data_IF_410803468554
#
_entry.id   IF_410803468554
#
_cell.length_a   1.000
_cell.length_b   1.000
_cell.length_c   1.000
_cell.angle_alpha   90.00
_cell.angle_beta   90.00
_cell.angle_gamma   90.00
#
_symmetry.space_group_name_H-M   'P 1'
#
loop_
_entity.id
_entity.type
_entity.pdbx_description
1 polymer ?
#
# COMPACT_ATOMS: atom_id res chain seq x y z
N UNK A 1 8.12 -10.66 -8.75
CA UNK A 1 8.92 -10.35 -7.65
C UNK A 1 9.13 -11.67 -6.33
N UNK A 2 7.71 -11.37 -5.92
CA UNK A 2 7.65 -12.67 -5.38
C UNK A 2 8.21 -14.00 -5.57
N UNK A 3 7.98 -14.43 -6.82
CA UNK A 3 8.86 -15.50 -6.88
C UNK A 3 10.37 -15.53 -6.75
N UNK A 4 11.09 -14.18 -7.43
CA UNK A 4 12.39 -14.37 -7.20
C UNK A 4 13.36 -14.78 -5.47
N UNK A 5 12.50 -14.96 -4.57
CA UNK A 5 12.97 -14.69 -3.03
C UNK A 5 13.79 -14.50 -2.60
N UNK A 6 14.09 -13.05 -3.32
CA UNK A 6 15.25 -12.40 -3.07
C UNK A 6 14.96 -10.87 -2.60
N UNK A 7 14.91 -10.64 -1.32
CA UNK A 7 14.67 -9.34 -0.63
C UNK A 7 15.22 -8.25 -1.01
N UNK A 8 16.51 -8.35 -1.76
CA UNK A 8 18.07 -7.34 -2.00
C UNK A 8 17.18 -7.21 -3.43
N UNK A 9 16.82 -7.58 -4.50
CA UNK A 9 17.02 -7.48 -6.10
C UNK A 9 15.60 -7.13 -5.94
N UNK A 10 14.13 -7.01 -4.92
CA UNK A 10 12.61 -6.48 -4.46
C UNK A 10 13.24 -4.79 -4.03
N UNK A 11 14.11 -4.55 -2.93
CA UNK A 11 14.72 -3.48 -2.77
C UNK A 11 15.63 -2.78 -4.09
N UNK A 12 16.31 -3.26 -4.64
CA UNK A 12 17.05 -2.66 -5.20
C UNK A 12 15.77 -2.34 -6.76
N UNK A 13 14.58 -3.24 -7.12
CA UNK A 13 13.78 -2.55 -7.96
C UNK A 13 12.82 -1.52 -7.50
N UNK A 14 12.83 -1.39 -6.04
CA UNK A 14 11.91 -0.56 -5.49
C UNK A 14 12.63 1.10 -5.44
N UNK A 15 14.19 0.85 -5.39
CA UNK A 15 14.81 2.22 -5.34
C UNK A 15 14.91 2.62 -6.89
N UNK A 16 15.04 1.04 -8.00
CA UNK A 16 14.95 2.51 -9.14
C UNK A 16 13.60 2.80 -9.65
N UNK A 17 12.28 2.20 -9.33
CA UNK A 17 11.16 2.88 -9.27
C UNK A 17 11.13 3.95 -8.59
N UNK A 18 11.72 4.34 -7.62
CA UNK A 18 11.30 5.65 -6.59
C UNK A 18 12.56 7.01 -7.40
N UNK A 19 13.73 6.03 -7.94
CA UNK A 19 14.61 7.33 -8.13
C UNK A 19 14.14 7.94 -10.13
N UNK A 20 13.35 7.15 -10.48
CA UNK A 20 12.75 7.26 -11.84
C UNK A 20 11.01 8.23 -11.55
N UNK A 21 10.22 7.80 -10.60
CA UNK A 21 9.43 8.16 -9.92
C UNK A 21 9.35 10.16 -10.05
N UNK A 22 10.30 9.90 -8.53
CA UNK A 22 10.87 10.81 -7.91
C UNK A 22 11.34 12.07 -9.38
N UNK A 23 12.11 11.38 -9.96
CA UNK A 23 11.84 12.37 -11.36
C UNK A 23 11.29 13.21 -12.12
N UNK A 24 9.82 12.58 -11.84
CA UNK A 24 8.59 12.91 -12.74
C UNK A 24 8.10 14.10 -11.46
N UNK A 25 8.58 14.18 -10.73
CA UNK A 25 7.62 15.33 -9.39
C UNK A 25 6.94 14.40 -8.60
N UNK A 26 6.59 13.22 -8.70
CA UNK A 26 5.85 12.38 -7.76
C UNK A 26 6.52 11.94 -6.77
N UNK A 27 6.35 12.18 -5.45
CA UNK A 27 6.14 12.00 -4.36
C UNK A 27 5.90 10.50 -3.11
N UNK A 28 4.81 9.96 -4.03
CA UNK A 28 3.96 9.17 -3.04
C UNK A 28 3.32 8.03 -3.95
N UNK A 29 3.56 6.62 -4.36
CA UNK A 29 3.16 5.38 -4.79
C UNK A 29 2.60 4.92 -3.84
N UNK A 30 0.68 4.17 -4.46
CA UNK A 30 0.09 3.03 -3.27
C UNK A 30 0.31 1.97 -3.84
N UNK A 31 1.81 1.80 -3.32
CA UNK A 31 2.50 0.33 -3.01
C UNK A 31 3.61 0.25 -1.87
N UNK A 32 3.66 -1.39 -1.58
CA UNK A 32 3.45 -2.42 -1.62
C UNK A 32 1.96 -2.78 -1.53
N UNK A 33 1.37 -3.97 -2.49
CA UNK A 33 0.19 -4.62 -1.86
C UNK A 33 0.59 -5.51 -1.05
N UNK A 34 -0.18 -6.01 -0.05
CA UNK A 34 0.12 -7.17 1.35
C UNK A 34 -0.96 -7.78 1.64
N UNK A 35 -1.84 -7.88 0.58
CA UNK A 35 -3.15 -8.18 0.96
C UNK A 35 -2.51 -10.30 0.32
N UNK A 36 -3.27 -10.80 1.49
CA UNK A 36 -2.61 -12.70 1.79
C UNK A 36 -3.58 -13.28 0.29
N UNK A 37 -3.25 -13.69 -1.13
CA UNK A 37 -3.80 -13.87 -2.08
C UNK A 37 -3.79 -15.25 -1.67
N UNK A 38 -4.81 -15.96 -0.77
CA UNK A 38 -5.36 -17.25 -0.56
C UNK A 38 -6.39 -17.59 -1.84
N UNK A 39 -7.37 -17.31 -1.90
CA UNK A 39 -8.81 -16.98 -3.06
C UNK A 39 -8.47 -16.72 -4.40
N UNK A 40 -8.05 -17.68 -5.79
CA UNK A 40 -7.10 -17.59 -6.46
C UNK A 40 -8.75 -17.41 -7.66
N UNK A 41 -9.89 -16.65 -7.11
CA UNK A 41 -11.17 -15.92 -7.41
C UNK A 41 -10.77 -14.71 -7.48
N UNK A 42 -10.33 -14.32 -6.05
CA UNK A 42 -9.99 -12.90 -6.19
C UNK A 42 -9.29 -12.17 -6.80
N UNK A 43 -10.29 -11.05 -7.65
CA UNK A 43 -9.30 -10.68 -9.60
C UNK A 43 -7.75 -9.44 -9.02
N UNK A 44 -7.16 -9.62 -7.93
CA UNK A 44 -5.94 -8.82 -7.84
C UNK A 44 -4.75 -9.60 -6.88
N UNK A 45 -4.78 -11.00 -7.23
CA UNK A 45 -3.90 -11.96 -7.21
C UNK A 45 -2.09 -11.85 -7.17
N UNK A 46 -2.37 -11.28 -8.65
CA UNK A 46 -1.15 -10.89 -9.39
C UNK A 46 -0.34 -9.46 -8.52
N UNK A 47 -1.21 -8.87 -8.16
CA UNK A 47 -0.18 -7.52 -7.52
C UNK A 47 0.46 -7.99 -5.98
N UNK A 48 -0.05 -9.49 -5.05
CA UNK A 48 0.45 -9.59 -3.96
C UNK A 48 1.98 -10.36 -4.38
N UNK A 49 2.32 -10.10 -3.06
CA UNK A 49 3.39 -11.32 -2.89
C UNK A 49 3.12 -12.66 -2.84
N UNK A 50 1.99 -13.39 -2.74
CA UNK A 50 1.97 -14.38 -2.28
C UNK A 50 0.86 -14.52 -1.45
N UNK A 51 0.91 -15.64 -1.03
CA UNK A 51 -0.52 -16.52 0.72
C UNK A 51 0.34 -16.40 1.54
N UNK A 52 1.74 -16.67 1.80
CA UNK A 52 2.38 -16.75 3.19
C UNK A 52 2.91 -15.07 3.49
N UNK A 53 2.51 -14.98 4.82
CA UNK A 53 2.67 -14.13 5.60
C UNK A 53 3.81 -13.49 5.78
N UNK A 54 5.01 -14.52 5.81
CA UNK A 54 5.84 -14.38 6.53
C UNK A 54 7.17 -13.78 4.99
N UNK A 55 6.66 -14.40 4.19
CA UNK A 55 7.13 -13.84 2.73
C UNK A 55 6.60 -12.49 2.13
N UNK A 56 5.38 -12.37 2.34
CA UNK A 56 4.87 -10.92 2.35
C UNK A 56 5.89 -10.13 3.33
N UNK A 57 5.93 -10.15 4.54
CA UNK A 57 6.34 -9.31 5.31
C UNK A 57 7.73 -9.15 4.66
N UNK A 58 8.37 -10.03 4.12
CA UNK A 58 10.16 -9.97 4.15
C UNK A 58 10.21 -8.69 2.60
N UNK A 59 9.20 -9.28 1.69
CA UNK A 59 9.09 -8.79 0.34
C UNK A 59 8.67 -7.19 0.32
N UNK A 60 7.73 -7.26 1.11
CA UNK A 60 7.21 -5.46 1.56
C UNK A 60 7.85 -4.52 2.25
N UNK A 61 9.00 -5.15 3.16
CA UNK A 61 9.84 -4.34 3.92
C UNK A 61 11.01 -4.19 2.75
N UNK A 62 11.14 -5.07 2.06
CA UNK A 62 12.54 -4.47 1.23
C UNK A 62 11.87 -3.79 0.24
N UNK A 63 10.83 -3.51 -0.53
CA UNK A 63 10.06 -2.80 -1.13
C UNK A 63 9.82 -1.50 -0.69
N UNK A 64 9.37 -1.19 0.36
CA UNK A 64 9.28 -0.33 1.55
C UNK A 64 10.82 0.55 1.72
N UNK A 65 11.68 -0.56 2.05
CA UNK A 65 12.97 0.27 1.96
C UNK A 65 13.44 0.82 0.92
N UNK A 66 13.29 0.27 -0.37
CA UNK A 66 13.93 0.79 -1.87
C UNK A 66 12.87 2.23 -2.06
N UNK A 67 11.83 2.41 -1.71
CA UNK A 67 10.73 3.20 -2.45
C UNK A 67 11.07 4.73 -1.15
N UNK A 68 11.54 4.27 0.30
CA UNK A 68 11.99 5.36 1.16
C UNK A 68 13.33 5.79 1.68
N UNK A 69 14.16 5.05 0.38
CA UNK A 69 15.41 5.19 0.62
C UNK A 69 15.97 4.86 1.63
N UNK A 70 15.66 3.83 2.51
CA UNK A 70 16.13 3.75 3.39
C UNK A 70 16.05 3.75 4.85
N UNK A 71 14.89 5.79 4.67
CA UNK A 71 14.84 6.06 5.67
C UNK A 71 13.72 5.08 6.71
N UNK A 72 14.00 5.76 8.18
CA UNK A 72 13.53 5.61 9.39
C UNK A 72 12.27 5.93 9.35
N UNK A 73 11.60 5.33 10.57
CA UNK A 73 10.03 6.34 10.71
C UNK A 73 10.75 7.85 11.61
N UNK A 74 10.03 8.46 11.02
CA UNK A 74 10.41 10.18 11.45
C UNK A 74 11.81 10.53 10.98
N UNK A 75 12.09 9.61 10.12
CA UNK A 75 13.58 10.77 9.50
C UNK A 75 13.34 11.41 7.98
N UNK A 76 13.95 12.25 7.98
CA UNK A 76 13.27 12.94 6.19
C UNK A 76 13.79 12.16 5.13
N UNK A 77 12.87 11.53 3.98
CA UNK A 77 13.22 10.93 3.20
C UNK A 77 14.39 11.69 2.51
N UNK A 78 15.31 11.06 1.54
CA UNK A 78 15.99 11.76 0.33
C UNK A 78 15.32 12.07 -0.68
N UNK A 79 16.18 12.66 -1.70
CA UNK A 79 15.03 13.67 -2.55
C UNK A 79 14.92 12.75 -3.88
N UNK A 80 15.52 11.49 -4.32
CA UNK A 80 15.21 10.78 -4.83
C UNK A 80 14.47 9.73 -4.47
N UNK A 81 13.95 9.58 -2.90
CA UNK A 81 12.84 8.58 -2.25
C UNK A 81 11.99 8.95 -2.90
N UNK A 82 10.53 8.22 -2.49
CA UNK A 82 9.19 8.52 -2.47
C UNK A 82 8.24 7.86 -1.32
N UNK A 83 7.71 8.15 -0.76
CA UNK A 83 6.50 7.78 -0.12
C UNK A 83 6.09 6.27 -0.34
N UNK A 84 6.04 5.04 0.44
CA UNK A 84 5.34 3.74 0.27
C UNK A 84 3.93 4.08 0.54
N UNK A 85 3.05 3.16 0.33
CA UNK A 85 2.15 3.06 0.85
C UNK A 85 1.57 1.24 0.87
N UNK A 86 1.70 0.99 1.84
CA UNK A 86 1.09 -0.24 2.04
C UNK A 86 -0.41 -0.54 2.32
N UNK A 87 -1.08 -1.43 1.48
CA UNK A 87 -2.14 -1.88 1.27
C UNK A 87 -2.73 -3.12 1.04
N UNK A 88 -3.78 -3.44 0.87
CA UNK A 88 -4.75 -3.33 1.35
C UNK A 88 -4.93 -3.68 2.86
N UNK A 89 -5.25 -2.54 3.56
CA UNK A 89 -4.89 -2.54 5.45
C UNK A 89 -6.57 -2.79 5.95
N UNK A 90 -7.04 -4.06 6.47
CA UNK A 90 -6.41 -5.62 5.99
C UNK A 90 -7.40 -6.21 5.99
N UNK A 91 -6.99 -7.66 5.38
CA UNK A 91 -8.06 -8.82 4.95
C UNK A 91 -8.85 -8.36 3.66
N UNK A 92 -8.78 -7.91 2.88
CA UNK A 92 -9.18 -7.42 2.02
C UNK A 92 -9.23 -8.61 0.96
N UNK A 93 -8.60 -9.80 0.53
CA UNK A 93 -7.97 -10.73 0.12
C UNK A 93 -9.05 -12.16 0.31
N UNK A 94 -9.60 -11.75 1.68
CA UNK A 94 -10.47 -12.92 2.29
C UNK A 94 -11.68 -12.50 1.84
N UNK A 95 -12.11 -11.73 1.01
CA UNK A 95 -13.74 -11.18 0.67
C UNK A 95 -14.26 -12.83 -0.01
N UNK A 96 -15.93 -12.31 0.16
CA UNK A 96 -16.13 -13.71 0.22
C UNK A 96 -16.42 -13.68 -1.29
N UNK A 97 -16.30 -15.34 -2.03
CA UNK A 97 -16.29 -15.85 -3.62
C UNK A 97 -15.32 -15.11 -4.42
N UNK A 98 -14.44 -14.20 -3.55
CA UNK A 98 -13.51 -13.24 -4.41
C UNK A 98 -13.72 -12.26 -5.01
N UNK A 99 -14.75 -11.28 -4.25
CA UNK A 99 -15.48 -10.34 -4.68
C UNK A 99 -14.59 -8.77 -4.59
N UNK A 100 -14.34 -8.12 -5.16
CA UNK A 100 -13.69 -6.78 -5.04
C UNK A 100 -14.57 -6.35 -3.73
N UNK A 101 -15.71 -5.99 -3.31
CA UNK A 101 -16.25 -5.78 -1.70
C UNK A 101 -16.79 -5.88 -1.29
N UNK A 102 -16.56 -6.88 -0.14
CA UNK A 102 -17.69 -7.59 0.29
C UNK A 102 -17.10 -8.03 2.14
N UNK A 103 -17.86 -8.51 2.50
CA UNK A 103 -17.42 -9.12 3.58
C UNK A 103 -16.06 -9.85 3.83
N UNK A 104 -15.36 -9.33 4.58
CA UNK A 104 -14.27 -10.51 4.80
C UNK A 104 -14.90 -11.51 6.11
N UNK A 105 -14.85 -13.23 6.38
CA UNK A 105 -15.19 -13.83 6.99
C UNK A 105 -13.90 -14.16 8.20
N UNK A 106 -13.36 -12.92 8.89
CA UNK A 106 -12.59 -13.19 9.67
C UNK A 106 -13.08 -12.69 11.12
N UNK A 107 -12.39 -13.46 12.00
CA UNK A 107 -11.84 -13.58 13.19
C UNK A 107 -10.94 -12.65 13.95
N UNK A 108 -10.96 -12.11 14.81
CA UNK A 108 -9.51 -11.27 15.22
C UNK A 108 -8.51 -11.53 15.73
N UNK A 109 -8.55 -13.24 15.39
CA UNK A 109 -7.65 -14.24 16.16
C UNK A 109 -7.00 -14.40 14.79
N UNK A 110 -7.87 -14.60 13.68
CA UNK A 110 -7.44 -15.04 12.21
C UNK A 110 -6.83 -14.07 11.66
N UNK A 111 -7.10 -12.67 12.05
CA UNK A 111 -6.45 -10.88 11.67
C UNK A 111 -5.40 -11.13 11.85
N UNK A 112 -5.09 -11.29 13.95
CA UNK A 112 -3.93 -11.45 14.18
C UNK A 112 -2.85 -12.20 14.06
N UNK A 113 -3.24 -13.51 13.52
CA UNK A 113 -2.03 -14.09 13.28
C UNK A 113 -1.77 -14.41 12.02
N UNK A 114 -2.38 -13.94 10.75
CA UNK A 114 -1.80 -13.77 9.40
C UNK A 114 -1.94 -12.73 8.79
N UNK A 115 -3.09 -11.83 8.82
CA UNK A 115 -3.38 -10.56 8.05
C UNK A 115 -2.87 -9.63 8.27
N UNK A 116 -2.26 -8.98 10.34
CA UNK A 116 -1.82 -8.22 10.59
C UNK A 116 -0.44 -8.10 10.49
N UNK A 117 0.21 -9.42 10.79
CA UNK A 117 1.67 -9.70 11.02
C UNK A 117 2.61 -8.43 10.05
N UNK A 118 2.25 -8.76 8.66
CA UNK A 118 3.07 -8.56 7.50
C UNK A 118 2.73 -6.75 7.92
N UNK A 119 1.58 -6.19 7.76
CA UNK A 119 1.40 -4.26 8.67
C UNK A 119 2.23 -4.10 9.25
N UNK A 120 1.77 -5.10 10.54
CA UNK A 120 2.87 -4.41 11.67
C UNK A 120 3.86 -4.32 11.69
N UNK A 121 4.89 -5.28 11.05
CA UNK A 121 6.22 -5.13 10.54
C UNK A 121 6.66 -3.91 10.00
N UNK A 122 6.03 -3.31 8.76
CA UNK A 122 6.33 -2.31 8.14
C UNK A 122 6.31 -0.82 9.00
N UNK A 123 5.13 -0.97 9.64
CA UNK A 123 4.84 0.29 10.52
C UNK A 123 5.39 0.28 11.31
N UNK A 124 6.13 -0.53 11.98
CA UNK A 124 7.58 -0.08 12.75
C UNK A 124 8.57 -0.50 12.22
N UNK A 125 9.19 -0.07 10.66
CA UNK A 125 9.78 0.03 9.91
C UNK A 125 9.91 1.17 9.07
N UNK A 126 8.85 1.94 9.36
CA UNK A 126 8.55 3.41 9.40
C UNK A 126 7.81 3.73 7.95
N UNK A 127 7.15 2.83 7.22
CA UNK A 127 6.62 3.12 6.11
C UNK A 127 5.70 4.24 6.52
N UNK A 128 5.89 5.28 5.16
CA UNK A 128 4.90 6.55 5.49
C UNK A 128 3.50 6.44 5.40
N UNK A 129 2.68 5.52 4.69
CA UNK A 129 1.66 5.69 4.85
C UNK A 129 0.94 4.38 4.57
N UNK A 130 -0.28 3.91 4.53
CA UNK A 130 -1.04 3.44 4.67
C UNK A 130 -2.48 3.24 4.08
N UNK A 131 -2.90 2.48 3.29
CA UNK A 131 -4.35 2.33 2.25
C UNK A 131 -5.43 1.45 2.99
N UNK A 132 -6.22 1.51 3.14
CA UNK A 132 -7.74 0.67 3.71
C UNK A 132 -8.30 0.17 2.35
N UNK A 133 -8.90 -1.14 2.37
CA UNK A 133 -9.35 -2.06 1.88
C UNK A 133 -10.84 -1.53 1.70
N UNK A 134 -11.50 -2.86 0.94
CA UNK A 134 -13.12 -2.32 0.98
C UNK A 134 -13.67 -3.31 1.56
N UNK A 135 -13.30 -3.71 2.18
CA UNK A 135 -14.04 -5.08 2.69
C UNK A 135 -14.69 -4.68 4.02
N UNK A 136 -15.58 -5.35 4.74
CA UNK A 136 -16.01 -5.26 5.78
C UNK A 136 -15.49 -6.61 7.17
N UNK A 137 -15.43 -6.36 8.42
CA UNK A 137 -14.69 -7.57 8.89
C UNK A 137 -15.99 -7.73 10.16
N UNK A 138 -16.40 -8.37 10.60
CA UNK A 138 -17.34 -8.67 11.29
C UNK A 138 -18.89 -7.63 11.60
N UNK A 139 -19.13 -7.51 10.07
CA UNK A 139 -19.96 -6.55 9.49
C UNK A 139 -19.78 -4.89 9.40
N UNK A 140 -18.62 -4.88 10.09
CA UNK A 140 -18.40 -3.12 10.01
C UNK A 140 -17.11 -3.09 9.05
N UNK A 141 -17.43 -1.70 8.26
CA UNK A 141 -16.57 -1.66 6.71
C UNK A 141 -15.31 -1.41 7.35
N UNK A 142 -13.98 -1.62 6.67
CA UNK A 142 -12.80 -1.08 7.65
C UNK A 142 -12.80 0.14 8.23
N UNK A 143 -13.43 1.20 7.01
CA UNK A 143 -13.08 2.36 7.00
C UNK A 143 -14.06 3.11 8.70
N UNK A 144 -14.69 2.57 8.77
CA UNK A 144 -15.38 2.67 10.31
C UNK A 144 -14.67 1.85 11.11
N UNK A 145 -13.83 1.10 11.29
CA UNK A 145 -13.09 0.12 12.27
C UNK A 145 -12.47 0.99 13.24
N UNK A 146 -12.91 0.75 13.67
CA UNK A 146 -12.09 1.72 15.03
C UNK A 146 -11.33 0.86 16.04
N UNK A 147 -11.46 -0.32 16.07
CA UNK A 147 -10.51 -1.30 16.42
C UNK A 147 -9.56 -1.74 16.00
N UNK A 148 -9.43 -1.43 14.56
CA UNK A 148 -8.06 -2.12 13.51
C UNK A 148 -7.67 -0.77 13.42
N UNK A 149 -7.99 0.58 13.20
CA UNK A 149 -7.49 1.38 12.93
C UNK A 149 -6.92 2.52 13.86
N UNK A 150 -7.95 2.76 15.28
CA UNK A 150 -7.35 3.43 16.63
C UNK A 150 -6.66 2.33 17.31
N UNK A 151 -7.27 1.50 17.57
CA UNK A 151 -6.69 0.57 19.12
C UNK A 151 -5.38 -0.44 18.68
N UNK A 152 -5.78 -0.93 17.56
CA UNK A 152 -4.79 -1.46 16.71
C UNK A 152 -3.68 -1.05 16.24
N UNK A 153 -3.65 -0.41 14.91
CA UNK A 153 -2.90 0.64 14.64
C UNK A 153 -2.06 1.38 15.72
N UNK A 154 -2.71 2.06 15.78
CA UNK A 154 -2.75 3.71 16.56
C UNK A 154 -1.99 3.55 18.09
N UNK A 155 -2.88 3.02 18.91
CA UNK A 155 -2.75 1.94 19.64
C UNK A 155 -1.74 1.25 20.14
N UNK A 156 -1.73 -0.37 19.93
CA UNK A 156 -1.19 -0.87 19.67
C UNK A 156 0.61 -0.85 19.12
N UNK A 157 0.65 -0.56 18.09
CA UNK A 157 1.85 -0.17 17.04
C UNK A 157 2.15 0.90 17.33
N UNK A 158 1.54 1.80 17.47
CA UNK A 158 2.24 3.17 17.55
C UNK A 158 2.69 3.62 16.54
N UNK A 159 1.85 3.28 15.29
CA UNK A 159 2.13 3.85 13.97
C UNK A 159 1.70 5.54 13.92
N UNK A 160 2.34 6.28 13.67
CA UNK A 160 2.35 7.15 13.67
C UNK A 160 2.31 8.40 11.69
N UNK A 161 2.02 7.39 11.14
CA UNK A 161 2.11 7.53 9.50
C UNK A 161 0.53 8.07 9.33
N UNK A 162 0.39 8.22 7.91
CA UNK A 162 -0.66 8.60 7.35
C UNK A 162 -2.05 7.67 7.08
N UNK A 163 -2.89 7.23 7.38
CA UNK A 163 -4.13 6.37 6.74
C UNK A 163 -4.73 7.17 5.53
N UNK A 164 -4.81 6.66 4.40
CA UNK A 164 -5.80 6.45 3.33
C UNK A 164 -6.92 5.96 3.05
N UNK A 165 -8.18 6.15 2.69
CA UNK A 165 -9.35 5.36 2.19
C UNK A 165 -9.17 5.00 0.92
N UNK A 166 -9.31 3.94 0.37
CA UNK A 166 -9.14 3.59 -1.15
C UNK A 166 -10.34 4.66 -1.55
N UNK A 167 -10.72 4.30 -2.60
CA UNK A 167 -11.75 5.29 -3.81
C UNK A 167 -13.12 5.44 -3.42
N UNK A 168 -13.62 6.48 -3.13
CA UNK A 168 -14.90 6.41 -2.91
C UNK A 168 -14.93 5.85 -1.15
N UNK A 169 -14.31 5.29 -0.58
CA UNK A 169 -15.04 4.04 0.59
C UNK A 169 -15.75 4.76 1.49
N UNK A 170 -15.42 6.06 1.86
CA UNK A 170 -16.49 6.70 2.65
C UNK A 170 -17.70 6.91 2.06
N UNK A 171 -17.88 7.53 1.00
CA UNK A 171 -19.33 7.54 0.34
C UNK A 171 -19.87 6.25 -0.21
N UNK A 172 -19.34 5.19 -0.64
CA UNK A 172 -19.86 3.76 -0.64
C UNK A 172 -20.50 3.27 0.89
N UNK A 173 -19.97 3.67 1.62
CA UNK A 173 -21.20 3.43 2.82
C UNK A 173 -22.42 4.34 2.91
N UNK A 174 -22.72 4.83 2.47
CA UNK A 174 -24.01 5.80 1.98
C UNK A 174 -24.53 5.20 0.44
N UNK A 175 -24.21 5.37 -0.14
CA UNK A 175 -24.79 4.66 -1.70
C UNK A 175 -25.00 3.17 -1.80
N UNK A 176 -23.73 2.63 -1.40
CA UNK A 176 -23.70 0.78 -2.08
C UNK A 176 -24.18 0.52 -0.76
N UNK A 177 -23.36 0.10 0.37
CA UNK A 177 -23.32 -0.45 1.64
C UNK A 177 -24.52 0.00 2.61
N UNK A 178 -25.18 0.75 2.20
CA UNK A 178 -25.90 1.48 3.29
C UNK A 178 -25.96 1.60 4.53
N UNK A 179 -25.07 1.23 4.86
CA UNK A 179 -24.37 1.22 6.40
C UNK A 179 -24.42 3.19 7.24
N UNK A 180 -24.70 3.81 6.77
CA UNK A 180 -24.71 5.54 7.02
C UNK A 180 -25.96 6.26 6.45
N UNK A 181 -26.55 6.72 6.81
CA UNK A 181 -27.68 7.88 6.57
C UNK A 181 -27.14 8.68 5.50
N UNK A 182 -26.04 9.27 5.43
CA UNK A 182 -25.96 10.33 4.73
C UNK A 182 -24.38 10.59 4.82
N UNK A 183 -23.79 11.76 3.88
CA UNK A 183 -22.38 11.74 4.06
C UNK A 183 -21.89 12.92 5.28
N UNK A 184 -22.30 13.27 6.12
CA UNK A 184 -22.40 14.26 7.67
C UNK A 184 -22.10 12.79 8.47
N UNK A 185 -22.58 11.68 8.90
CA UNK A 185 -22.71 10.71 9.86
C UNK A 185 -21.57 9.68 9.15
N UNK A 186 -21.59 9.39 7.22
CA UNK A 186 -20.13 9.17 7.30
C UNK A 186 -18.89 9.99 7.32
N UNK A 187 -18.58 11.01 7.21
CA UNK A 187 -17.41 11.91 7.29
C UNK A 187 -17.02 12.08 9.11
N UNK A 188 -18.03 12.01 9.90
CA UNK A 188 -17.88 12.15 11.28
C UNK A 188 -17.21 11.14 11.55
N UNK A 189 -17.95 9.48 11.65
CA UNK A 189 -17.36 8.19 11.80
C UNK A 189 -16.62 7.78 11.15
N UNK A 190 -16.12 8.10 10.07
CA UNK A 190 -14.65 7.79 9.14
C UNK A 190 -13.31 8.49 10.31
N UNK A 191 -13.74 10.02 10.50
CA UNK A 191 -12.35 10.56 11.10
C UNK A 191 -12.14 9.97 12.15
N UNK A 192 -13.87 9.78 13.30
CA UNK A 192 -13.54 9.15 14.57
C UNK A 192 -12.90 7.95 14.85
N UNK A 193 -13.01 6.59 13.32
CA UNK A 193 -12.55 5.86 13.13
C UNK A 193 -10.70 5.86 13.29
N UNK A 194 -10.31 6.89 12.64
CA UNK A 194 -8.83 7.79 12.79
C UNK A 194 -8.60 7.55 11.26
N UNK A 195 -9.03 7.72 10.08
CA UNK A 195 -8.87 8.01 8.72
C UNK A 195 -7.93 9.65 8.76
N UNK A 196 -7.03 9.67 7.92
CA UNK A 196 -6.51 10.96 7.62
C UNK A 196 -7.03 11.87 6.66
N UNK A 197 -6.70 10.96 5.53
CA UNK A 197 -6.85 11.10 4.14
C UNK A 197 -7.97 10.40 3.64
N UNK A 198 -9.34 11.30 2.90
CA UNK A 198 -10.46 10.59 2.12
C UNK A 198 -10.06 10.90 0.41
N UNK A 199 -9.63 9.71 0.02
CA UNK A 199 -10.25 9.85 -1.50
C UNK A 199 -11.16 9.78 -2.41
N UNK A 200 -11.81 10.59 -3.07
CA UNK A 200 -12.55 10.84 -4.00
C UNK A 200 -13.84 10.36 -3.49
N UNK A 201 -14.29 10.92 -2.55
CA UNK A 201 -15.74 11.15 -1.45
C UNK A 201 -15.88 12.49 -1.71
N UNK A 202 -17.03 13.14 -2.67
CA UNK A 202 -17.17 14.41 -2.89
C UNK A 202 -18.22 14.83 -1.75
N UNK A 203 -18.84 14.25 -0.99
CA UNK A 203 -19.45 14.71 -0.12
C UNK A 203 -19.04 14.68 1.50
N UNK A 204 -17.96 14.15 1.42
CA UNK A 204 -17.05 14.39 2.47
C UNK A 204 -16.51 15.75 2.85
N UNK A 205 -16.22 16.66 2.58
CA UNK A 205 -16.11 17.50 2.78
C UNK A 205 -17.21 18.36 3.74
N UNK A 206 -18.01 18.91 2.63
CA UNK A 206 -19.27 19.67 3.46
C UNK A 206 -19.50 18.46 4.65
N UNK A 207 -20.12 17.22 4.52
CA UNK A 207 -20.70 16.52 5.10
C UNK A 207 -19.36 16.83 6.65
N UNK A 208 -18.45 16.64 6.62
CA UNK A 208 -17.32 17.08 7.68
C UNK A 208 -16.92 18.07 8.35
N UNK A 209 -17.63 19.18 7.41
CA UNK A 209 -17.88 20.92 8.34
C UNK A 209 -18.97 20.86 8.69
N UNK A 210 -20.44 19.84 8.03
CA UNK A 210 -21.21 19.88 9.04
C UNK A 210 -21.56 19.25 10.55
N UNK A 211 -20.80 18.06 10.50
CA UNK A 211 -20.77 17.23 11.58
C UNK A 211 -20.38 17.90 12.88
N UNK A 212 -19.15 18.79 12.42
CA UNK A 212 -18.46 19.66 13.31
C UNK A 212 -19.19 20.96 13.43
N UNK A 213 -19.64 21.58 12.75
CA UNK A 213 -21.11 22.46 13.18
C UNK A 213 -21.95 22.05 14.31
N UNK A 214 -22.69 20.88 13.76
CA UNK A 214 -23.88 20.35 14.66
C UNK A 214 -22.98 19.34 15.94
N UNK A 215 -21.90 19.33 16.53
CA UNK A 215 -21.23 18.52 17.55
C UNK A 215 -21.17 17.46 16.99
N UNK A 216 -21.47 16.99 16.21
CA UNK A 216 -21.10 15.13 15.70
C UNK A 216 -19.74 14.67 15.78
N UNK A 217 -19.12 15.71 15.23
CA UNK A 217 -17.53 15.36 15.34
C UNK A 217 -16.36 16.68 15.75
N UNK A 218 -15.91 15.89 16.49
CA UNK A 218 -14.50 17.02 17.30
C UNK A 218 -13.72 17.25 16.47
N UNK A 219 -13.62 19.16 16.18
CA UNK A 219 -12.68 19.42 15.18
C UNK A 219 -11.07 18.92 15.42
N UNK A 220 -10.67 18.62 17.05
CA UNK A 220 -9.50 18.09 17.30
C UNK A 220 -9.33 16.97 16.73
N UNK A 221 -10.37 15.83 16.54
CA UNK A 221 -9.78 15.09 15.40
C UNK A 221 -9.68 15.33 14.17
N UNK A 222 -9.68 16.39 13.41
CA UNK A 222 -9.37 17.11 12.25
C UNK A 222 -7.95 17.45 12.54
N UNK A 223 -7.63 17.99 13.42
CA UNK A 223 -6.63 18.57 13.76
C UNK A 223 -5.35 17.14 13.98
N UNK A 224 -5.51 16.36 14.57
CA UNK A 224 -4.73 15.34 14.52
C UNK A 224 -4.76 14.79 12.99
N UNK A 225 -5.56 14.61 12.00
CA UNK A 225 -5.51 13.96 10.73
C UNK A 225 -4.43 15.37 10.24
N UNK A 226 -4.64 16.38 9.82
CA UNK A 226 -3.99 17.64 9.37
C UNK A 226 -2.80 17.25 9.68
N UNK A 227 -2.48 17.55 11.19
CA UNK A 227 -1.08 17.18 11.65
C UNK A 227 -0.16 15.98 11.03
N UNK A 228 -0.80 14.85 11.07
CA UNK A 228 -0.02 13.44 10.59
C UNK A 228 0.02 14.01 9.31
N UNK A 229 -0.70 14.81 8.06
CA UNK A 229 -0.35 14.62 6.35
C UNK A 229 0.61 15.84 6.65
N UNK A 230 0.29 17.18 7.69
CA UNK A 230 1.51 17.83 7.48
C UNK A 230 2.98 17.41 7.55
N UNK A 231 3.02 16.45 8.74
CA UNK A 231 4.33 15.91 9.14
C UNK A 231 4.82 14.65 8.07
N UNK A 232 4.36 14.14 6.97
CA UNK A 232 4.57 13.62 5.75
C UNK A 232 5.01 14.86 4.81
N UNK A 233 4.28 16.04 4.74
CA UNK A 233 5.27 16.66 4.10
C UNK A 233 6.40 17.46 4.37
N UNK A 234 6.51 18.00 5.83
CA UNK A 234 7.59 17.71 6.24
C UNK A 234 9.05 16.97 6.11
N UNK A 235 8.35 15.35 6.26
CA UNK A 235 9.46 14.65 6.00
C UNK A 235 10.09 14.12 4.37
N UNK A 236 9.11 14.38 3.47
CA UNK A 236 9.39 14.91 1.98
C UNK A 236 10.30 16.53 1.77
N UNK A 237 10.65 17.39 3.36
CA UNK A 237 10.52 18.39 2.63
C UNK A 237 10.19 19.76 1.89
N UNK A 238 9.16 19.43 1.24
CA UNK A 238 8.29 20.01 0.51
C UNK A 238 8.06 21.84 0.61
N UNK A 239 8.19 21.92 1.73
CA UNK A 239 8.06 23.02 2.10
C UNK A 239 9.33 24.05 1.78
N UNK A 240 10.31 23.55 1.62
CA UNK A 240 11.80 24.10 1.38
C UNK A 240 11.95 23.96 -0.14
N UNK A 241 11.55 22.73 -0.47
CA UNK A 241 11.82 21.88 -2.61
C UNK A 241 10.28 21.50 -2.47
N UNK A 242 9.48 22.21 -3.59
CA UNK A 242 8.43 21.29 -3.79
C UNK A 242 8.44 20.13 -4.51
N UNK A 243 9.91 19.66 -4.48
CA UNK A 243 10.34 18.24 -5.95
C UNK A 243 9.76 18.32 -7.07
N UNK A 244 9.92 19.47 -7.97
CA UNK A 244 9.20 19.85 -8.93
C UNK A 244 9.90 18.60 -10.09
N UNK A 245 9.05 18.17 -11.23
CA UNK A 245 9.79 17.58 -11.85
C UNK A 245 10.99 18.11 -12.62
N UNK A 246 12.30 17.60 -12.99
CA UNK A 246 13.35 17.53 -13.26
C UNK A 246 13.98 16.90 -14.88
N UNK A 247 13.60 17.72 -15.70
CA UNK A 247 14.09 17.44 -16.83
C UNK A 247 15.23 16.42 -17.14
N UNK A 248 16.45 16.78 -17.06
CA UNK A 248 17.20 16.24 -16.65
C UNK A 248 17.82 14.55 -16.14
N UNK A 249 17.07 14.92 -14.64
CA UNK A 249 17.07 13.59 -14.11
C UNK A 249 15.99 12.91 -15.02
N UNK A 250 15.07 13.09 -15.12
CA UNK A 250 13.98 12.13 -16.08
C UNK A 250 14.94 11.06 -17.47
N UNK A 251 15.45 12.33 -18.36
CA UNK A 251 16.26 12.14 -19.27
C UNK A 251 17.50 10.60 -18.46
N UNK A 252 18.16 11.02 -17.51
CA UNK A 252 19.12 10.17 -17.04
C UNK A 252 18.76 8.91 -16.09
N UNK A 253 17.75 9.04 -15.77
CA UNK A 253 17.52 7.95 -15.00
C UNK A 253 16.59 7.35 -15.51
N UNK A 254 15.17 7.40 -16.18
CA UNK A 254 13.68 6.50 -16.46
C UNK A 254 14.65 5.43 -17.74
N UNK A 255 14.26 4.05 -17.32
CA UNK A 255 15.08 3.34 -18.54
C UNK A 255 16.37 3.44 -18.57
N UNK A 256 17.26 3.95 -17.66
CA UNK A 256 18.65 3.85 -17.60
C UNK A 256 18.98 2.23 -17.63
N UNK A 257 20.47 2.19 -18.14
CA UNK A 257 20.91 0.66 -18.20
C UNK A 257 21.15 0.23 -17.22
N UNK A 258 21.00 0.57 -15.76
CA UNK A 258 20.91 0.32 -14.58
C UNK A 258 20.04 -0.36 -14.10
N UNK A 259 18.75 0.88 -14.26
CA UNK A 259 17.70 0.10 -13.94
C UNK A 259 17.06 -0.93 -15.06
N UNK A 260 17.19 -1.22 -16.14
CA UNK A 260 17.31 -2.36 -17.21
C UNK A 260 18.39 -3.40 -16.61
N UNK A 261 19.26 -2.95 -16.36
CA UNK A 261 19.20 -4.54 -15.24
C UNK A 261 18.82 -5.10 -14.17
N UNK A 262 18.66 -4.23 -13.35
CA UNK A 262 17.91 -4.64 -12.32
C UNK A 262 16.84 -5.20 -12.81
N UNK A 263 16.05 -4.79 -13.83
CA UNK A 263 14.80 -5.57 -14.17
C UNK A 263 14.74 -7.06 -14.47
N UNK A 264 16.29 -7.06 -15.39
CA UNK A 264 16.46 -8.15 -16.72
C UNK A 264 16.46 -8.98 -14.93
N UNK A 265 17.48 -8.99 -14.30
CA UNK A 265 18.09 -9.77 -13.10
C UNK A 265 16.52 -10.69 -12.03
N UNK A 266 15.78 -9.65 -11.81
CA UNK A 266 15.08 -9.91 -10.98
C UNK A 266 13.58 -10.85 -11.90
N UNK A 267 13.35 -10.27 -13.20
CA UNK A 267 12.76 -11.36 -14.24
C UNK A 267 13.51 -12.43 -14.11
N UNK A 268 14.74 -12.67 -14.31
CA UNK A 268 15.35 -13.80 -14.71
C UNK A 268 15.68 -14.84 -13.35
N UNK A 269 15.50 -14.64 -11.81
CA UNK A 269 15.19 -15.36 -10.52
C UNK A 269 14.04 -15.41 -10.38
N UNK A 270 12.91 -14.99 -11.40
CA UNK A 270 11.29 -15.09 -11.23
C UNK A 270 11.29 -16.67 -11.76
N UNK A 271 12.02 -16.82 -13.00
CA UNK A 271 11.38 -18.07 -13.39
C UNK A 271 11.56 -19.36 -12.75
N UNK A 272 10.80 -19.78 -12.15
CA UNK A 272 10.77 -21.44 -11.40
C UNK A 272 10.20 -22.27 -12.08
N UNK A 273 11.37 -23.54 -12.18
CA UNK A 273 11.21 -24.69 -12.83
C UNK A 273 10.46 -25.89 -11.88
N UNK A 274 9.11 -25.79 -12.56
CA UNK A 274 8.28 -26.45 -11.32
C UNK A 274 8.66 -27.81 -11.67
N UNK A 275 9.25 -28.41 -13.20
CA UNK A 275 9.54 -29.98 -13.03
C UNK A 275 10.49 -30.17 -14.35
N UNK A 276 11.15 -31.09 -14.47
CA UNK A 276 12.22 -31.16 -15.44
C UNK A 276 12.54 -32.76 -15.79
N UNK A 277 12.07 -33.41 -16.24
CA UNK A 277 12.10 -34.96 -16.74
C UNK A 277 13.11 -34.93 -18.16
N UNK A 278 14.42 -34.34 -17.98
CA UNK A 278 15.56 -34.16 -18.68
C UNK A 278 15.92 -33.55 -19.79
N UNK A 279 14.62 -32.63 -19.89
CA UNK A 279 14.84 -31.52 -21.07
C UNK A 279 15.78 -30.66 -20.74
N UNK A 280 16.18 -30.33 -19.47
CA UNK A 280 17.11 -29.15 -19.61
C UNK A 280 18.32 -29.58 -18.79
N UNK A 281 19.63 -28.84 -17.98
CA UNK A 281 19.89 -27.47 -19.32
C UNK A 281 20.11 -28.22 -20.76
N UNK A 282 19.52 -27.03 -21.47
CA UNK A 282 19.55 -27.49 -23.05
C UNK A 282 21.31 -27.65 -23.29
N UNK A 283 21.36 -28.59 -24.16
CA UNK A 283 22.83 -28.46 -24.65
C UNK A 283 23.62 -27.33 -25.16
N UNK A 284 24.40 -26.82 -25.01
CA UNK A 284 25.09 -25.63 -25.73
C UNK A 284 25.35 -25.93 -26.80
N UNK A 285 24.59 -26.58 -27.84
CA UNK A 285 24.88 -26.16 -29.04
C UNK A 285 24.38 -24.67 -29.82
N UNK A 286 24.81 -23.53 -30.39
CA UNK A 286 24.51 -22.67 -30.84
C UNK A 286 22.74 -23.02 -31.39
N UNK A 287 21.81 -22.19 -30.62
CA UNK A 287 20.63 -22.15 -31.16
C UNK A 287 20.50 -21.78 -32.55
N UNK A 288 20.26 -22.56 -33.45
CA UNK A 288 19.63 -22.06 -34.41
C UNK A 288 17.93 -21.37 -34.80
N UNK A 289 18.40 -20.22 -35.10
CA UNK A 289 17.07 -19.31 -34.60
C UNK A 289 15.99 -20.36 -34.69
N UNK A 290 14.84 -19.86 -34.23
CA UNK A 290 13.79 -20.80 -34.24
C UNK A 290 12.87 -20.05 -35.15
N UNK A 291 12.53 -20.84 -37.06
CA UNK A 291 12.43 -20.04 -37.79
C UNK A 291 11.19 -19.96 -37.38
N UNK A 292 10.68 -18.28 -37.57
CA UNK A 292 9.27 -17.57 -37.66
C UNK A 292 8.81 -17.23 -36.50
N UNK A 293 9.75 -16.31 -35.82
CA UNK A 293 9.38 -15.42 -34.64
C UNK A 293 9.74 -13.85 -35.23
#
# INVERSE_FOLDING_TARGET
>A
MALSWDPKAVEAAGRATAEEVSSTGVHWTFSPVLCIARDTRWGRVDETFGEDPMLIGEMASAMVKGYQGGAQAGETLPKDAILACAKHFAGYSETQGGRDASEADLSHRKLESWFLPPFERIAKEGCGTFMLGYESIEGVPVTFNKWLLTDKLRGAWKYNGTLITDWDNVGRSVWEQKVKPDYVHAAADAVKAGNDLVMTTPGFYDGAIEAVHTGLLDESLIDEAVARILALKFRLGLFEDPRLPDEKRIKAVIGSEDHRRVNLELAREAVALLRNDGGLPFDAAPAEAIPGS
#
